data_IF_594027554686
#
_entry.id   IF_594027554686
#
_cell.length_a   1.000
_cell.length_b   1.000
_cell.length_c   1.000
_cell.angle_alpha   90.00
_cell.angle_beta   90.00
_cell.angle_gamma   90.00
#
_symmetry.space_group_name_H-M   'P 1'
#
loop_
_entity.id
_entity.type
_entity.pdbx_description
1 polymer ?
#
# COMPACT_ATOMS: atom_id res chain seq x y z
N UNK A 1 -83.36 -11.65 8.68
CA UNK A 1 -82.40 -12.20 8.62
C UNK A 1 -80.88 -11.41 7.93
N UNK A 2 -80.14 -10.89 8.66
CA UNK A 2 -78.82 -10.58 8.83
C UNK A 2 -78.38 -9.67 9.73
N UNK A 3 -77.74 -10.45 10.93
CA UNK A 3 -77.16 -9.84 11.80
C UNK A 3 -75.73 -8.80 11.29
N UNK A 4 -75.18 -8.01 11.37
CA UNK A 4 -73.97 -7.67 12.31
C UNK A 4 -74.15 -6.38 12.92
N UNK A 5 -73.03 -6.45 14.03
CA UNK A 5 -72.42 -5.67 15.27
C UNK A 5 -71.26 -5.55 15.07
N UNK A 6 -71.05 -4.23 15.60
CA UNK A 6 -69.43 -3.88 16.07
C UNK A 6 -68.57 -2.97 15.66
N UNK A 7 -68.03 -1.84 15.99
CA UNK A 7 -67.00 -1.35 16.23
C UNK A 7 -65.59 -1.94 16.23
N UNK A 8 -64.46 -1.47 15.94
CA UNK A 8 -63.03 -1.36 15.94
C UNK A 8 -62.14 -0.27 15.31
N UNK A 9 -61.79 0.56 16.18
CA UNK A 9 -61.05 1.25 15.76
C UNK A 9 -59.51 0.82 15.70
N UNK A 10 -58.80 0.73 14.33
CA UNK A 10 -57.46 0.05 14.48
C UNK A 10 -56.45 1.84 14.58
N UNK A 11 -55.45 1.79 15.06
CA UNK A 11 -54.51 2.10 15.31
C UNK A 11 -53.29 1.90 14.48
N UNK A 12 -52.78 2.47 14.00
CA UNK A 12 -51.43 1.96 13.05
C UNK A 12 -50.25 1.78 13.83
N UNK A 13 -50.00 0.66 13.85
CA UNK A 13 -48.52 0.18 14.33
C UNK A 13 -47.63 1.28 13.86
N UNK A 14 -46.77 2.02 14.32
CA UNK A 14 -45.34 2.69 14.01
C UNK A 14 -44.44 1.97 13.91
N UNK A 15 -44.36 0.79 13.04
CA UNK A 15 -42.74 -0.16 13.18
C UNK A 15 -41.44 0.94 12.75
N UNK A 16 -40.80 0.98 13.80
CA UNK A 16 -39.65 1.97 13.98
C UNK A 16 -38.43 1.36 13.95
N UNK A 17 -38.12 1.26 12.52
CA UNK A 17 -37.26 0.10 12.50
C UNK A 17 -35.84 1.13 12.83
N UNK A 18 -35.21 0.99 13.99
CA UNK A 18 -34.33 1.54 14.92
C UNK A 18 -33.22 0.64 13.41
N UNK A 19 -32.39 1.52 12.67
CA UNK A 19 -31.53 1.20 11.89
C UNK A 19 -30.22 1.72 12.84
N UNK A 20 -29.64 0.63 13.52
CA UNK A 20 -28.38 0.35 14.28
C UNK A 20 -27.16 0.24 13.12
N UNK A 21 -26.65 2.03 13.41
CA UNK A 21 -25.30 2.52 12.36
C UNK A 21 -24.44 1.70 13.26
N UNK A 22 -24.10 0.38 12.61
CA UNK A 22 -23.01 -0.34 13.70
C UNK A 22 -21.78 0.82 13.04
N UNK A 23 -21.30 1.75 14.15
CA UNK A 23 -20.34 2.35 13.98
C UNK A 23 -19.08 1.31 13.86
N UNK A 24 -18.43 0.82 12.70
CA UNK A 24 -17.12 0.34 12.54
C UNK A 24 -16.42 0.95 13.16
N UNK A 25 -15.72 0.72 14.71
CA UNK A 25 -14.61 1.16 15.11
C UNK A 25 -13.56 0.91 14.20
N UNK A 26 -13.31 1.62 13.50
CA UNK A 26 -11.89 1.34 12.79
C UNK A 26 -10.98 1.40 13.24
N UNK A 27 -10.04 0.11 13.45
CA UNK A 27 -8.78 -0.54 14.24
C UNK A 27 -7.44 0.44 13.65
N UNK A 28 -7.79 1.17 12.19
CA UNK A 28 -6.99 2.44 12.01
C UNK A 28 -7.57 4.09 12.89
N UNK A 29 -7.56 4.28 13.22
CA UNK A 29 -7.11 5.82 13.84
C UNK A 29 -6.24 6.49 13.60
N UNK A 30 -5.95 7.45 12.69
CA UNK A 30 -4.71 7.85 12.53
C UNK A 30 -3.92 8.79 12.83
N UNK A 31 -2.94 9.41 12.85
CA UNK A 31 -1.75 9.15 13.28
C UNK A 31 -2.13 8.79 14.97
N UNK A 32 -2.35 7.43 15.32
CA UNK A 32 -2.51 7.35 16.66
C UNK A 32 -1.84 8.17 17.47
N UNK A 33 -2.32 8.95 19.47
CA UNK A 33 -1.57 9.30 19.76
C UNK A 33 -0.02 8.77 20.10
N UNK A 34 0.01 8.06 19.67
CA UNK A 34 1.54 7.06 20.02
C UNK A 34 2.40 7.71 19.02
N UNK A 35 1.63 7.64 17.44
CA UNK A 35 2.49 8.30 16.78
C UNK A 35 3.10 10.10 16.63
N UNK A 36 1.77 10.44 17.19
CA UNK A 36 2.47 12.16 17.38
C UNK A 36 3.64 12.11 18.51
N UNK A 37 3.24 11.18 19.29
CA UNK A 37 4.48 11.06 20.51
C UNK A 37 6.13 10.79 19.77
N UNK A 38 6.01 9.69 19.01
CA UNK A 38 6.92 9.03 18.17
C UNK A 38 7.60 10.60 17.49
N UNK A 39 6.68 11.39 16.38
CA UNK A 39 6.92 12.48 15.58
C UNK A 39 7.74 13.11 16.76
N UNK A 40 7.27 13.28 17.51
CA UNK A 40 7.63 14.75 18.78
C UNK A 40 9.17 14.16 19.22
N UNK A 41 9.42 13.08 19.91
CA UNK A 41 10.48 12.61 20.41
C UNK A 41 11.27 11.89 19.44
N UNK A 42 11.11 11.41 18.42
CA UNK A 42 12.13 11.26 16.83
C UNK A 42 11.84 11.79 15.91
N UNK A 43 12.62 13.34 15.91
CA UNK A 43 11.74 14.49 14.47
C UNK A 43 13.05 13.28 13.75
N UNK A 44 14.39 13.47 13.64
CA UNK A 44 15.02 13.21 12.68
C UNK A 44 15.21 11.75 12.09
N UNK A 45 14.98 10.97 13.29
CA UNK A 45 15.16 9.49 12.68
C UNK A 45 14.02 9.17 11.27
N UNK A 46 13.15 9.64 12.05
CA UNK A 46 11.28 9.88 11.11
C UNK A 46 11.74 10.31 9.84
N UNK A 47 12.25 11.65 9.59
CA UNK A 47 12.02 12.57 8.29
C UNK A 47 13.24 11.69 8.04
N UNK A 48 14.01 10.88 8.27
CA UNK A 48 15.56 10.41 7.55
C UNK A 48 15.05 8.96 7.16
N UNK A 49 14.26 8.52 7.75
CA UNK A 49 13.54 6.98 7.22
C UNK A 49 15.08 5.67 7.76
N UNK A 50 16.04 6.31 8.62
CA UNK A 50 17.04 5.63 8.74
C UNK A 50 16.96 4.40 9.78
N UNK A 51 16.01 4.58 10.45
CA UNK A 51 15.67 3.13 11.12
C UNK A 51 14.93 2.23 10.94
N UNK A 52 13.86 2.34 9.58
CA UNK A 52 13.27 1.61 9.29
C UNK A 52 13.66 0.69 8.30
N UNK A 53 13.62 -0.57 8.67
CA UNK A 53 13.72 -1.95 7.83
C UNK A 53 12.89 -3.09 7.93
N UNK A 54 13.33 -3.68 6.89
CA UNK A 54 12.28 -5.02 6.43
C UNK A 54 12.31 -6.04 7.42
N UNK A 55 11.99 -7.03 7.45
CA UNK A 55 12.67 -8.65 7.88
C UNK A 55 11.55 -9.65 7.20
N UNK A 56 11.43 -9.09 5.82
CA UNK A 56 10.90 -10.27 4.82
C UNK A 56 12.07 -11.44 4.45
N UNK A 57 12.69 -11.23 2.89
CA UNK A 57 13.50 -12.05 2.75
C UNK A 57 15.04 -11.72 3.25
N UNK A 58 16.03 -12.52 3.62
CA UNK A 58 17.55 -11.97 4.18
C UNK A 58 18.08 -11.71 2.79
N UNK A 59 19.52 -10.97 2.92
CA UNK A 59 20.55 -10.56 1.97
C UNK A 59 20.83 -11.39 0.88
N UNK A 60 21.01 -12.74 1.44
CA UNK A 60 21.41 -13.82 0.96
C UNK A 60 20.56 -14.18 -0.47
N UNK A 61 18.92 -14.63 -0.02
CA UNK A 61 17.87 -14.87 -0.99
C UNK A 61 17.38 -13.99 -1.96
N UNK A 62 17.70 -12.15 -1.76
CA UNK A 62 17.30 -11.15 -2.57
C UNK A 62 18.95 -11.24 -3.42
N UNK A 63 20.43 -11.71 -3.06
CA UNK A 63 21.21 -11.69 -3.49
C UNK A 63 21.46 -12.89 -4.34
N UNK A 64 20.94 -14.23 -5.03
CA UNK A 64 20.42 -15.19 -5.46
C UNK A 64 19.03 -14.69 -6.68
N UNK A 65 18.24 -14.54 -5.91
CA UNK A 65 16.60 -14.10 -6.91
C UNK A 65 17.74 -12.76 -7.93
N UNK A 66 18.31 -11.44 -7.47
CA UNK A 66 19.23 -10.78 -8.31
C UNK A 66 20.31 -11.49 -9.69
N UNK A 67 20.69 -12.80 -8.86
CA UNK A 67 21.72 -13.33 -9.91
C UNK A 67 20.89 -14.32 -11.19
N UNK A 68 19.33 -14.46 -11.16
CA UNK A 68 18.41 -15.40 -11.78
C UNK A 68 17.87 -14.72 -12.77
N UNK A 69 17.55 -15.53 -14.27
CA UNK A 69 16.90 -14.80 -15.59
C UNK A 69 16.05 -13.49 -14.57
N UNK A 70 15.19 -13.60 -13.77
CA UNK A 70 14.36 -12.44 -13.78
C UNK A 70 15.20 -11.24 -12.47
N UNK A 71 16.31 -11.52 -11.99
CA UNK A 71 16.96 -10.71 -11.11
C UNK A 71 17.55 -9.67 -12.83
N UNK A 72 18.30 -10.34 -13.69
CA UNK A 72 18.84 -9.86 -14.48
C UNK A 72 17.87 -8.52 -15.40
N UNK A 73 16.61 -9.42 -15.83
CA UNK A 73 15.23 -8.21 -16.20
C UNK A 73 15.08 -6.77 -15.54
N UNK A 74 15.31 -7.23 -13.87
CA UNK A 74 15.03 -6.13 -13.04
C UNK A 74 16.21 -5.34 -13.26
N UNK A 75 17.61 -5.57 -13.25
CA UNK A 75 18.71 -4.33 -13.64
C UNK A 75 18.65 -3.57 -14.77
N UNK A 76 18.33 -4.62 -16.09
CA UNK A 76 18.23 -4.09 -17.01
C UNK A 76 17.07 -2.95 -16.95
N UNK A 77 16.04 -3.39 -16.71
CA UNK A 77 14.93 -1.91 -16.62
C UNK A 77 15.76 -1.11 -15.59
N UNK A 78 15.86 -1.10 -14.45
CA UNK A 78 17.05 -0.47 -13.58
C UNK A 78 17.69 0.79 -14.44
N UNK A 79 18.56 -0.25 -15.11
CA UNK A 79 19.36 0.76 -15.88
C UNK A 79 18.58 1.57 -17.08
N UNK A 80 17.63 1.19 -17.91
CA UNK A 80 16.88 1.68 -18.75
C UNK A 80 16.64 2.84 -17.91
N UNK A 81 15.96 3.06 -16.73
CA UNK A 81 15.30 3.64 -16.15
C UNK A 81 16.18 4.90 -15.98
N UNK A 82 17.67 4.40 -16.03
CA UNK A 82 18.64 5.42 -15.40
C UNK A 82 20.04 5.36 -15.90
N UNK A 83 20.13 5.37 -16.95
CA UNK A 83 21.53 4.90 -18.03
C UNK A 83 22.64 5.54 -17.72
N UNK A 84 22.26 6.33 -16.92
CA UNK A 84 23.75 6.79 -16.21
C UNK A 84 23.92 6.41 -15.14
N UNK A 85 23.40 5.68 -14.34
CA UNK A 85 23.55 5.21 -12.71
C UNK A 85 24.98 3.84 -12.89
N UNK A 86 26.06 3.90 -12.04
CA UNK A 86 26.61 2.92 -12.49
C UNK A 86 26.16 1.73 -11.48
N UNK A 87 26.82 0.71 -11.78
CA UNK A 87 26.50 -1.02 -11.41
C UNK A 87 25.76 -1.13 -10.20
N UNK A 88 27.37 -0.70 -9.60
CA UNK A 88 26.84 -0.70 -7.59
C UNK A 88 25.32 0.02 -7.69
N UNK A 89 25.15 1.11 -8.21
CA UNK A 89 23.92 2.03 -7.34
C UNK A 89 22.91 1.33 -8.33
N UNK A 90 22.63 0.62 -9.28
CA UNK A 90 21.57 -0.41 -9.65
C UNK A 90 21.15 -1.45 -8.90
N UNK A 91 22.36 -2.00 -8.66
CA UNK A 91 22.26 -3.48 -7.42
C UNK A 91 21.93 -2.63 -6.30
N UNK A 92 22.24 -1.78 -5.42
CA UNK A 92 21.72 -1.40 -4.44
C UNK A 92 20.38 -1.20 -4.42
N UNK A 93 19.61 -0.54 -5.63
CA UNK A 93 18.46 0.05 -5.84
C UNK A 93 17.50 -1.56 -6.14
N UNK A 94 18.32 -2.37 -6.77
CA UNK A 94 17.86 -3.67 -6.92
C UNK A 94 17.29 -4.31 -6.19
N UNK A 95 18.22 -4.47 -4.87
CA UNK A 95 18.33 -5.39 -3.75
C UNK A 95 17.50 -4.49 -2.64
N UNK A 96 17.04 -3.32 -2.81
CA UNK A 96 16.01 -2.62 -1.55
C UNK A 96 15.16 -2.95 -2.08
N UNK A 97 14.32 -2.86 -3.50
CA UNK A 97 13.05 -3.70 -4.24
C UNK A 97 12.47 -4.81 -3.67
N UNK A 98 14.19 -5.99 -4.03
CA UNK A 98 13.68 -6.99 -3.56
C UNK A 98 13.70 -7.04 -1.76
N UNK A 99 14.33 -6.84 -1.40
CA UNK A 99 14.83 -6.57 0.54
C UNK A 99 13.07 -6.11 0.48
N UNK A 100 12.03 -5.52 0.20
CA UNK A 100 10.43 -5.15 0.31
C UNK A 100 10.13 -5.87 0.75
N UNK A 101 10.02 -7.14 0.13
CA UNK A 101 9.36 -8.72 0.29
C UNK A 101 9.65 -9.19 1.29
N UNK A 102 8.76 -10.36 1.50
CA UNK A 102 8.60 -11.20 2.25
C UNK A 102 9.08 -12.58 1.21
N UNK A 103 8.83 -12.71 -0.06
CA UNK A 103 9.22 -13.35 -0.93
C UNK A 103 10.07 -12.74 -1.61
N UNK A 104 10.35 -13.32 -2.93
CA UNK A 104 11.28 -13.39 -3.60
C UNK A 104 10.41 -12.78 -5.00
N UNK A 105 10.41 -11.85 -5.75
CA UNK A 105 9.29 -10.99 -6.69
C UNK A 105 9.56 -11.86 -7.91
N UNK A 106 8.44 -12.11 -8.44
CA UNK A 106 7.93 -12.53 -9.68
C UNK A 106 7.54 -11.42 -10.62
N UNK A 107 8.82 -12.01 -11.70
CA UNK A 107 7.92 -11.05 -13.15
C UNK A 107 6.56 -11.77 -13.95
N UNK A 108 5.60 -10.41 -13.63
CA UNK A 108 4.43 -10.46 -14.14
C UNK A 108 3.98 -9.50 -15.57
N UNK A 109 3.79 -10.40 -16.25
CA UNK A 109 2.82 -9.10 -17.55
C UNK A 109 2.05 -8.19 -17.08
N UNK A 110 2.11 -6.66 -17.37
CA UNK A 110 1.36 -5.72 -17.14
C UNK A 110 -0.16 -6.18 -17.79
N UNK A 111 -1.31 -6.57 -16.67
CA UNK A 111 -2.38 -6.44 -17.30
C UNK A 111 -2.98 -5.68 -17.02
N UNK A 112 -3.22 -5.08 -15.93
CA UNK A 112 -4.18 -4.12 -15.70
C UNK A 112 -3.26 -2.51 -14.81
N UNK A 113 -4.24 -1.60 -14.25
CA UNK A 113 -3.57 -0.16 -13.98
C UNK A 113 -3.23 -0.69 -12.87
N UNK A 114 -2.13 0.27 -12.41
CA UNK A 114 -1.88 -0.26 -10.67
C UNK A 114 -1.74 1.04 -10.25
N UNK A 115 -2.14 1.20 -8.71
CA UNK A 115 -2.26 2.33 -7.64
C UNK A 115 -0.98 2.59 -6.59
N UNK A 116 -1.55 4.04 -6.24
CA UNK A 116 -0.38 4.12 -5.23
C UNK A 116 -1.09 5.06 -4.30
N UNK A 117 -0.93 4.33 -3.01
CA UNK A 117 -1.25 5.31 -1.48
C UNK A 117 -0.57 6.28 -1.19
N UNK A 118 -0.40 7.86 -1.30
CA UNK A 118 0.19 8.81 -0.65
C UNK A 118 -0.30 9.64 0.51
N UNK A 119 0.23 10.02 1.71
CA UNK A 119 -0.42 10.73 2.40
C UNK A 119 -1.20 12.02 1.55
N UNK A 120 -2.21 12.65 2.20
CA UNK A 120 -2.85 13.50 1.88
C UNK A 120 -2.39 15.12 1.16
N UNK A 121 -2.75 15.66 0.16
CA UNK A 121 -1.72 16.84 -0.64
C UNK A 121 0.02 15.91 -1.11
N UNK A 122 0.01 15.45 -0.98
CA UNK A 122 1.75 14.82 -1.31
C UNK A 122 1.23 14.28 -2.88
N UNK A 123 2.24 14.23 -3.89
CA UNK A 123 2.34 13.55 -4.98
C UNK A 123 2.96 12.43 -4.89
N UNK A 124 2.78 11.80 -6.20
CA UNK A 124 3.78 10.11 -6.66
C UNK A 124 4.98 10.90 -7.54
N UNK A 125 6.19 10.32 -6.65
CA UNK A 125 7.38 10.85 -7.29
C UNK A 125 7.69 10.08 -8.62
N UNK A 126 8.29 10.98 -9.75
CA UNK A 126 8.51 9.72 -10.85
C UNK A 126 9.56 8.88 -11.01
N UNK A 127 10.20 8.78 -9.75
CA UNK A 127 10.88 7.60 -10.10
C UNK A 127 10.60 6.62 -8.29
N UNK A 128 9.54 6.61 -8.12
CA UNK A 128 8.76 5.40 -7.02
C UNK A 128 8.32 4.29 -7.69
N UNK A 129 8.95 3.93 -7.01
CA UNK A 129 8.52 1.97 -7.64
C UNK A 129 7.57 1.50 -7.44
N UNK A 130 7.51 1.32 -6.19
CA UNK A 130 6.12 0.82 -5.43
C UNK A 130 5.13 1.33 -5.67
N UNK A 131 3.91 0.08 -6.03
CA UNK A 131 2.70 0.54 -6.13
C UNK A 131 1.86 -0.57 -5.49
N UNK A 132 0.61 -1.21 -5.84
CA UNK A 132 -0.17 -2.47 -5.69
C UNK A 132 -1.29 -1.97 -6.63
N UNK A 133 -2.63 -2.69 -6.61
CA UNK A 133 -3.98 -3.19 -7.65
C UNK A 133 -5.08 -2.43 -6.48
N UNK A 134 -5.79 -1.91 -7.17
CA UNK A 134 -7.37 -1.44 -6.26
C UNK A 134 -8.12 -2.51 -5.74
N UNK A 135 -8.05 -3.72 -6.48
CA UNK A 135 -8.83 -4.60 -5.91
C UNK A 135 -7.79 -4.50 -4.42
N UNK A 136 -6.46 -4.97 -4.10
CA UNK A 136 -5.64 -4.98 -3.00
C UNK A 136 -6.27 -3.78 -1.69
N UNK A 137 -5.90 -2.68 -2.44
CA UNK A 137 -6.63 -2.01 -1.89
C UNK A 137 -7.95 -1.14 -0.84
N UNK A 138 -8.86 -2.08 -1.75
CA UNK A 138 -10.38 -2.21 -1.48
C UNK A 138 -10.26 -3.51 -0.40
N UNK A 139 -9.76 -4.65 -0.55
CA UNK A 139 -9.68 -5.55 0.28
C UNK A 139 -9.03 -5.22 1.80
N UNK A 140 -8.08 -4.25 1.28
CA UNK A 140 -7.44 -3.87 3.13
C UNK A 140 -8.70 -3.18 3.37
N UNK A 141 -9.57 -2.03 2.74
CA UNK A 141 -10.07 -1.25 3.55
C UNK A 141 -11.35 -1.85 3.99
N UNK A 142 -11.76 -2.84 3.20
CA UNK A 142 -13.05 -4.21 3.65
C UNK A 142 -12.72 -5.04 4.50
N UNK A 143 -11.30 -5.20 5.15
CA UNK A 143 -10.67 -6.02 6.07
C UNK A 143 -10.96 -4.91 7.19
N UNK A 144 -11.10 -3.89 7.21
CA UNK A 144 -10.78 -2.38 8.29
C UNK A 144 -8.92 -2.86 8.87
N UNK A 145 -8.18 -2.97 7.91
CA UNK A 145 -6.61 -3.01 8.09
C UNK A 145 -6.27 -1.42 7.88
N UNK A 146 -5.15 -1.15 8.58
CA UNK A 146 -4.68 0.51 8.54
C UNK A 146 -3.68 0.28 6.93
N UNK A 147 -3.92 0.87 6.33
CA UNK A 147 -2.62 1.08 5.16
C UNK A 147 -1.11 0.96 5.69
N UNK A 148 -0.85 2.20 6.72
CA UNK A 148 0.23 1.80 7.17
C UNK A 148 0.71 0.29 7.28
N UNK A 149 0.02 -0.24 8.33
CA UNK A 149 0.38 -1.41 8.58
C UNK A 149 0.62 -2.57 7.29
N UNK A 150 -0.52 -2.33 6.61
CA UNK A 150 -0.93 -3.52 5.53
C UNK A 150 0.43 -3.52 4.86
N UNK A 151 1.07 -2.20 4.26
CA UNK A 151 1.62 -2.07 3.23
C UNK A 151 3.00 -1.72 4.14
N UNK A 152 3.18 -1.83 5.12
CA UNK A 152 4.24 -1.58 6.13
C UNK A 152 4.97 -0.36 5.51
N UNK A 153 4.44 0.79 5.47
CA UNK A 153 5.20 2.24 5.54
C UNK A 153 6.22 2.52 6.54
N UNK A 154 7.18 3.07 6.30
CA UNK A 154 7.54 4.33 7.09
C UNK A 154 6.45 5.56 8.51
N UNK A 155 7.09 5.46 9.59
CA UNK A 155 5.91 6.45 10.26
C UNK A 155 5.97 7.72 9.37
N UNK A 156 6.60 8.12 8.75
CA UNK A 156 6.32 9.37 8.09
C UNK A 156 5.21 9.40 6.84
N UNK A 157 5.34 8.11 6.60
CA UNK A 157 4.21 7.64 5.54
C UNK A 157 2.66 7.22 5.82
N UNK A 158 2.73 7.15 7.33
CA UNK A 158 1.69 6.89 8.20
C UNK A 158 0.18 8.54 7.74
N UNK A 159 -0.81 8.20 7.81
CA UNK A 159 -2.08 9.88 7.60
C UNK A 159 -2.78 8.92 7.90
N UNK A 160 -3.66 10.28 8.04
CA UNK A 160 -5.28 10.10 8.12
C UNK A 160 -6.33 9.72 7.13
N UNK A 161 -5.48 10.70 5.87
CA UNK A 161 -5.89 10.84 4.41
C UNK A 161 -4.88 10.17 3.68
N UNK A 162 -5.39 9.32 2.79
CA UNK A 162 -4.36 9.09 1.64
C UNK A 162 -5.08 9.87 0.04
N UNK A 163 -4.35 10.17 -0.76
CA UNK A 163 -4.43 10.26 -2.31
C UNK A 163 -4.48 9.09 -2.92
N UNK A 164 -5.21 8.46 -3.69
CA UNK A 164 -4.88 7.50 -4.16
C UNK A 164 -4.58 8.08 -6.12
N UNK A 165 -3.20 7.39 -6.62
CA UNK A 165 -3.06 7.81 -7.78
C UNK A 165 -3.07 6.59 -8.54
N UNK A 166 -3.56 6.30 -9.89
CA UNK A 166 -3.37 5.50 -10.53
C UNK A 166 -2.20 5.69 -11.74
N UNK A 167 -1.72 4.84 -12.33
CA UNK A 167 -0.78 4.58 -13.64
C UNK A 167 -1.27 3.18 -14.17
N UNK A 168 -1.11 3.20 -15.60
CA UNK A 168 -1.35 2.28 -16.82
C UNK A 168 0.19 2.23 -17.19
N UNK A 169 0.24 1.11 -18.04
CA UNK A 169 1.55 0.51 -18.80
C UNK A 169 1.08 1.49 -20.21
N UNK A 170 2.27 1.91 -20.69
CA UNK A 170 2.31 2.22 -22.36
C UNK A 170 2.71 1.12 -22.80
N UNK A 171 2.57 0.16 -22.90
CA UNK A 171 2.96 -1.13 -23.40
C UNK A 171 3.03 -2.04 -22.96
N UNK A 172 2.31 -4.08 -23.69
CA UNK A 172 2.44 -4.78 -22.98
C UNK A 172 3.72 -5.07 -22.86
N UNK A 173 4.80 -4.60 -23.00
CA UNK A 173 6.30 -5.13 -22.79
C UNK A 173 6.45 -4.02 -21.23
N UNK A 174 6.08 -3.38 -21.07
CA UNK A 174 6.30 -2.58 -19.55
C UNK A 174 6.39 -3.77 -18.37
N UNK A 175 7.45 -3.63 -17.82
CA UNK A 175 7.89 -4.58 -16.53
C UNK A 175 7.41 -4.15 -15.32
N UNK A 176 6.94 -5.60 -14.72
CA UNK A 176 6.67 -5.31 -12.77
C UNK A 176 6.61 -6.58 -12.73
N UNK A 177 6.73 -6.19 -11.39
CA UNK A 177 7.38 -7.43 -10.19
C UNK A 177 5.82 -7.58 -8.96
N UNK A 178 5.55 -8.85 -8.51
CA UNK A 178 4.57 -9.13 -7.64
C UNK A 178 5.49 -9.70 -6.34
N UNK A 179 5.47 -9.20 -4.96
CA UNK A 179 5.96 -9.92 -4.16
C UNK A 179 4.70 -9.22 -2.85
N UNK A 180 4.45 -10.02 -1.93
CA UNK A 180 4.30 -10.06 -0.72
C UNK A 180 5.02 -8.74 0.07
N UNK A 181 4.47 -8.14 0.65
CA UNK A 181 5.17 -6.68 1.14
C UNK A 181 5.84 -7.61 2.70
N UNK A 182 6.77 -7.33 3.09
CA UNK A 182 7.78 -7.51 4.16
C UNK A 182 7.07 -7.02 5.38
N UNK A 183 7.26 -8.13 6.62
CA UNK A 183 6.95 -6.99 7.95
C UNK A 183 7.90 -5.95 8.12
N UNK A 184 7.85 -4.77 8.88
CA UNK A 184 9.00 -3.85 8.58
C UNK A 184 8.91 -3.38 10.72
N UNK A 185 10.03 -3.10 10.74
CA UNK A 185 10.40 -2.68 12.39
C UNK A 185 11.28 -0.92 12.14
N UNK A 186 10.74 0.01 12.55
CA UNK A 186 11.62 1.09 13.22
C UNK A 186 11.75 1.64 14.41
N UNK A 187 12.55 2.89 14.75
CA UNK A 187 12.88 2.88 15.91
C UNK A 187 12.71 2.06 16.70
N UNK A 188 14.22 0.89 16.42
CA UNK A 188 14.86 -0.05 17.16
C UNK A 188 13.21 -0.59 17.58
N UNK A 189 12.12 -0.77 16.53
CA UNK A 189 11.35 -1.72 17.18
C UNK A 189 9.92 -1.47 17.97
N UNK A 190 10.41 0.25 18.09
CA UNK A 190 8.80 1.38 18.88
C UNK A 190 7.71 0.96 17.90
N UNK A 191 8.01 1.16 16.60
CA UNK A 191 7.14 0.57 14.99
C UNK A 191 7.51 -0.64 14.59
N UNK A 192 6.35 -1.67 14.69
CA UNK A 192 6.21 -2.67 13.96
C UNK A 192 4.87 -2.81 13.05
N UNK A 193 5.27 -3.02 11.80
CA UNK A 193 4.02 -3.33 10.81
C UNK A 193 3.89 -4.69 10.35
N UNK A 194 3.16 -5.13 10.28
CA UNK A 194 3.37 -6.62 9.69
C UNK A 194 3.03 -7.04 8.62
N UNK A 195 3.17 -5.95 7.36
CA UNK A 195 3.18 -6.16 6.04
C UNK A 195 1.97 -6.85 5.42
N UNK A 196 2.07 -8.02 4.12
CA UNK A 196 1.42 -8.43 3.91
C UNK A 196 0.19 -7.99 2.98
N UNK A 197 0.32 -7.11 2.40
CA UNK A 197 -0.06 -7.00 1.26
C UNK A 197 0.76 -7.14 0.24
N UNK A 198 -0.36 -7.03 -1.23
CA UNK A 198 0.53 -7.24 -2.30
C UNK A 198 1.52 -5.70 -2.83
N UNK A 199 2.65 -5.98 -3.28
CA UNK A 199 2.65 -5.11 -3.79
C UNK A 199 3.21 -4.94 -5.25
N UNK A 200 3.48 -4.21 -6.46
CA UNK A 200 3.68 -4.14 -7.69
C UNK A 200 5.18 -3.63 -7.87
N UNK A 201 6.36 -3.76 -8.23
CA UNK A 201 7.66 -3.34 -8.15
C UNK A 201 7.34 -2.57 -9.73
N UNK A 202 7.81 -1.65 -9.88
CA UNK A 202 7.88 -0.85 -11.02
C UNK A 202 9.09 -0.20 -11.42
N UNK A 203 10.37 -1.12 -11.97
CA UNK A 203 11.76 -0.40 -12.05
C UNK A 203 11.59 0.62 -13.18
N UNK A 204 11.11 0.46 -14.26
CA UNK A 204 11.26 2.01 -14.69
C UNK A 204 9.58 2.41 -14.99
N UNK A 205 9.68 3.64 -14.67
CA UNK A 205 8.32 4.66 -14.54
C UNK A 205 8.39 5.43 -15.59
N UNK A 206 9.40 5.01 -17.05
CA UNK A 206 9.04 6.18 -18.19
C UNK A 206 8.24 4.94 -19.26
N UNK A 207 8.21 3.52 -18.91
CA UNK A 207 7.45 2.46 -19.08
C UNK A 207 5.78 2.51 -18.97
N UNK A 208 5.70 3.24 -17.82
CA UNK A 208 4.12 3.82 -17.50
C UNK A 208 3.80 4.98 -17.37
N UNK A 209 2.22 5.12 -17.60
CA UNK A 209 1.80 6.97 -17.60
C UNK A 209 1.81 7.74 -16.30
N UNK A 210 2.02 8.66 -16.57
CA UNK A 210 2.30 9.45 -15.50
C UNK A 210 1.09 9.44 -14.50
N UNK A 211 1.43 9.55 -12.83
CA UNK A 211 0.54 9.67 -11.72
C UNK A 211 -1.15 10.26 -11.97
N UNK A 212 -2.26 9.79 -11.96
CA UNK A 212 -3.35 10.76 -11.97
C UNK A 212 -4.47 9.97 -10.82
N UNK A 213 -4.04 11.15 -9.84
CA UNK A 213 -5.08 11.28 -9.11
C UNK A 213 -6.74 10.54 -9.18
N UNK A 214 -6.75 9.75 -8.41
CA UNK A 214 -8.19 8.87 -8.87
C UNK A 214 -9.29 9.67 -7.56
N UNK A 215 -8.90 9.36 -6.24
CA UNK A 215 -9.62 9.59 -5.18
C UNK A 215 -9.03 10.18 -4.13
N UNK A 216 -9.49 10.51 -2.80
CA UNK A 216 -8.90 10.89 -1.31
C UNK A 216 -9.87 9.52 -0.80
N UNK A 217 -9.00 8.98 0.25
CA UNK A 217 -9.37 7.95 1.15
C UNK A 217 -9.00 8.19 2.38
N UNK A 218 -10.03 7.97 3.58
CA UNK A 218 -9.92 8.03 4.50
C UNK A 218 -9.39 6.68 5.40
N UNK A 219 -8.47 6.54 6.53
CA UNK A 219 -8.16 5.79 7.55
C UNK A 219 -8.11 6.08 8.84
#
# INVERSE_FOLDING_TARGET
MLFFTLRGRRSPLFFLLVFLVSARLSACEPPSPVTEALLRDYPTEIASVTTFRTTGLSRQEADDFLKSAAGSRLLDALGKADPGAAADTLYARALDLVLSGSDAPRLISPAESLVKLVPHGQSVSAYSAYFTTMDEVERIDGEGRCFADAFAVPVRSEAARYDLYAIEPRSADALMFASTIAPARELDGKVIRRGGAMQYLVPNRKDWSEPRKLRELAQ
#
